data_IF_412552353154
#
_entry.id   IF_412552353154
#
_cell.length_a   1.000
_cell.length_b   1.000
_cell.length_c   1.000
_cell.angle_alpha   90.00
_cell.angle_beta   90.00
_cell.angle_gamma   90.00
#
_symmetry.space_group_name_H-M   'P 1'
#
loop_
_entity.id
_entity.type
_entity.pdbx_description
1 polymer ?
#
# COMPACT_ATOMS: atom_id res chain seq x y z
N UNK A 1 -3.47 8.00 -4.75
CA UNK A 1 -2.43 7.78 -5.14
C UNK A 1 -2.80 6.75 -6.73
N UNK A 2 -3.26 5.51 -6.51
CA UNK A 2 -3.23 5.27 -8.35
C UNK A 2 -3.99 6.07 -9.33
N UNK A 3 -5.16 6.44 -8.92
CA UNK A 3 -5.28 7.68 -9.96
C UNK A 3 -4.39 8.48 -10.42
N UNK A 4 -3.95 8.85 -9.75
CA UNK A 4 -2.72 10.21 -10.41
C UNK A 4 -1.58 9.88 -10.85
N UNK A 5 -1.37 8.03 -10.59
CA UNK A 5 -0.62 7.27 -11.85
C UNK A 5 -0.78 7.01 -12.87
N UNK A 6 -2.23 7.01 -13.04
CA UNK A 6 -2.48 7.06 -14.51
C UNK A 6 -3.34 8.53 -15.24
N UNK A 7 -2.89 9.40 -14.79
CA UNK A 7 -2.97 10.94 -15.21
C UNK A 7 -1.95 11.18 -16.50
N UNK A 8 -0.89 10.26 -16.43
CA UNK A 8 0.13 10.46 -17.74
C UNK A 8 -0.42 9.91 -18.75
N UNK A 9 -1.40 8.89 -18.35
CA UNK A 9 -1.53 8.25 -19.63
C UNK A 9 -2.80 8.94 -19.92
N UNK A 10 -4.02 9.68 -19.46
CA UNK A 10 -5.16 10.51 -19.60
C UNK A 10 -4.27 11.62 -20.44
N UNK A 11 -3.43 12.26 -19.97
CA UNK A 11 -2.50 12.82 -21.02
C UNK A 11 -2.22 12.59 -22.38
N UNK A 12 -1.40 11.36 -22.55
CA UNK A 12 -1.44 10.52 -23.62
C UNK A 12 -2.97 9.90 -24.95
N UNK A 13 -3.86 10.34 -23.97
CA UNK A 13 -5.22 9.92 -24.74
C UNK A 13 -5.24 11.13 -25.09
N UNK A 14 -5.77 11.88 -24.58
CA UNK A 14 -6.03 14.03 -24.81
C UNK A 14 -5.05 13.84 -26.47
N UNK A 15 -3.83 13.55 -26.24
CA UNK A 15 -2.91 14.40 -27.46
C UNK A 15 -3.08 13.05 -29.27
N UNK A 16 -3.43 11.47 -28.61
CA UNK A 16 -3.84 10.56 -29.42
C UNK A 16 -4.87 10.49 -29.94
N UNK A 17 -6.19 11.24 -29.55
CA UNK A 17 -7.21 11.97 -29.87
C UNK A 17 -7.24 12.97 -30.62
N UNK A 18 -6.71 14.01 -29.99
CA UNK A 18 -6.16 15.29 -31.36
C UNK A 18 -5.30 15.07 -32.21
N UNK A 19 -4.33 14.18 -32.50
CA UNK A 19 -3.58 14.15 -33.44
C UNK A 19 -4.58 13.01 -34.46
N UNK A 20 -5.47 12.23 -34.23
CA UNK A 20 -6.15 11.19 -34.89
C UNK A 20 -7.37 12.42 -35.29
N UNK A 21 -8.14 13.11 -34.41
CA UNK A 21 -9.22 13.98 -35.23
C UNK A 21 -8.60 15.19 -36.06
N UNK A 22 -7.55 15.93 -35.92
CA UNK A 22 -6.67 16.41 -37.06
C UNK A 22 -6.62 15.89 -38.27
N UNK A 23 -6.29 14.24 -38.55
CA UNK A 23 -6.20 13.50 -39.41
C UNK A 23 -7.68 13.24 -39.92
N UNK A 24 -8.29 13.44 -39.59
CA UNK A 24 -9.98 12.71 -39.80
C UNK A 24 -10.35 13.95 -40.38
N UNK A 25 -10.50 14.91 -39.88
CA UNK A 25 -11.11 16.29 -40.00
C UNK A 25 -10.87 17.27 -40.85
N UNK A 26 -9.00 17.14 -41.08
CA UNK A 26 -8.34 18.54 -41.35
C UNK A 26 -8.40 19.29 -40.54
N UNK A 27 -8.77 19.56 -39.62
CA UNK A 27 -9.01 20.33 -38.36
C UNK A 27 -8.48 20.64 -36.90
N UNK A 28 -7.88 21.87 -36.65
CA UNK A 28 -7.93 21.94 -34.94
C UNK A 28 -8.58 21.89 -34.39
N UNK A 29 -9.83 21.92 -34.50
CA UNK A 29 -10.71 21.82 -33.94
C UNK A 29 -10.94 20.56 -32.33
N UNK A 30 -10.42 20.12 -32.68
CA UNK A 30 -10.51 18.82 -31.78
C UNK A 30 -10.14 19.08 -30.59
N UNK A 31 -8.64 19.56 -30.59
CA UNK A 31 -8.05 20.51 -29.53
C UNK A 31 -9.06 21.28 -28.46
N UNK A 32 -10.20 21.73 -29.25
CA UNK A 32 -10.78 22.02 -27.93
C UNK A 32 -11.83 21.66 -27.46
N UNK A 33 -12.42 20.60 -28.62
CA UNK A 33 -13.49 19.31 -28.45
C UNK A 33 -12.66 18.11 -26.89
N UNK A 34 -11.40 17.66 -27.06
CA UNK A 34 -10.74 17.17 -26.20
C UNK A 34 -10.41 17.81 -24.72
N UNK A 35 -9.70 18.85 -25.09
CA UNK A 35 -9.68 19.66 -24.14
C UNK A 35 -10.59 20.28 -23.11
N UNK A 36 -11.99 20.56 -23.85
CA UNK A 36 -12.88 20.55 -22.80
C UNK A 36 -13.56 19.42 -21.98
N UNK A 37 -13.13 18.06 -22.02
CA UNK A 37 -13.29 16.89 -21.67
C UNK A 37 -12.14 16.62 -20.81
N UNK A 38 -11.07 17.05 -21.18
CA UNK A 38 -9.69 17.03 -20.13
C UNK A 38 -9.96 17.80 -18.69
N UNK A 39 -11.16 19.53 -19.22
CA UNK A 39 -10.75 20.39 -18.37
C UNK A 39 -12.20 19.76 -17.29
N UNK A 40 -13.13 19.16 -18.02
CA UNK A 40 -14.07 18.27 -17.13
C UNK A 40 -13.59 17.21 -15.83
N UNK A 41 -12.42 16.43 -16.80
CA UNK A 41 -11.79 15.67 -15.59
C UNK A 41 -11.04 16.25 -14.70
N UNK A 42 -10.34 17.14 -14.73
CA UNK A 42 -9.42 17.92 -14.38
C UNK A 42 -10.40 18.78 -13.24
N UNK A 43 -11.74 18.98 -13.62
CA UNK A 43 -12.32 19.97 -12.68
C UNK A 43 -13.10 18.77 -11.06
N UNK A 44 -13.63 17.55 -11.85
CA UNK A 44 -14.32 16.49 -11.18
C UNK A 44 -12.74 16.21 -9.97
N UNK A 45 -11.36 16.19 -10.33
CA UNK A 45 -10.52 15.46 -9.58
C UNK A 45 -10.55 17.24 -8.63
N UNK A 46 -9.98 17.79 -8.65
CA UNK A 46 -10.40 19.23 -8.24
C UNK A 46 -11.62 18.66 -7.27
N UNK A 47 -12.64 18.70 -7.47
CA UNK A 47 -13.91 18.52 -6.63
C UNK A 47 -13.79 17.40 -5.87
N UNK A 48 -13.14 16.63 -6.12
CA UNK A 48 -13.00 15.02 -5.29
C UNK A 48 -11.58 15.59 -4.45
N UNK A 49 -10.32 16.57 -4.56
CA UNK A 49 -9.46 16.45 -3.62
C UNK A 49 -9.44 17.74 -2.66
N UNK A 50 -10.47 18.82 -3.29
CA UNK A 50 -11.03 19.84 -2.27
C UNK A 50 -12.26 19.27 -1.64
N UNK A 51 -12.75 18.41 -2.02
CA UNK A 51 -14.00 17.10 -0.69
C UNK A 51 -12.72 16.47 0.25
N UNK A 52 -11.95 16.23 0.09
CA UNK A 52 -10.72 15.47 0.46
C UNK A 52 -10.42 16.25 1.48
N UNK A 53 -9.76 17.17 1.52
CA UNK A 53 -9.32 18.14 2.25
C UNK A 53 -10.22 19.18 3.24
N UNK A 54 -11.24 19.27 2.76
CA UNK A 54 -12.34 19.63 3.69
C UNK A 54 -12.82 18.48 4.53
N UNK A 55 -12.84 17.43 4.25
CA UNK A 55 -13.25 16.15 4.67
C UNK A 55 -12.17 16.33 5.86
N UNK A 56 -11.46 16.37 5.93
CA UNK A 56 -10.14 16.39 7.05
C UNK A 56 -9.74 17.81 7.00
N UNK A 57 -10.50 18.87 7.41
CA UNK A 57 -10.13 20.41 7.70
C UNK A 57 -9.96 20.42 9.42
N UNK A 58 -10.53 19.96 10.03
CA UNK A 58 -10.65 19.38 11.38
C UNK A 58 -8.89 19.25 11.88
N UNK A 59 -8.93 20.40 13.17
CA UNK A 59 -7.64 20.19 13.59
C UNK A 59 -6.74 19.14 13.60
N UNK A 60 -7.66 18.24 14.68
CA UNK A 60 -7.09 16.94 15.33
C UNK A 60 -6.86 15.83 13.84
N UNK A 61 -8.01 15.72 12.87
CA UNK A 61 -7.58 15.09 11.46
C UNK A 61 -6.59 15.78 10.87
N UNK A 62 -6.20 17.09 10.63
CA UNK A 62 -5.19 17.73 9.89
C UNK A 62 -3.70 17.12 10.83
N UNK A 63 -3.76 17.01 11.95
CA UNK A 63 -2.58 16.37 13.16
C UNK A 63 -2.43 14.80 12.61
N UNK A 64 -3.83 14.24 12.39
CA UNK A 64 -3.10 12.61 11.84
C UNK A 64 -2.72 12.65 10.33
N UNK A 65 -3.31 13.64 9.82
CA UNK A 65 -3.08 13.18 8.34
C UNK A 65 -1.34 13.92 8.20
N UNK A 66 -0.99 14.68 8.86
CA UNK A 66 0.86 15.01 9.24
C UNK A 66 1.64 13.15 9.86
N UNK A 67 0.87 12.95 10.83
CA UNK A 67 1.05 12.09 11.42
C UNK A 67 1.20 10.29 10.56
N UNK A 68 0.26 10.41 9.28
CA UNK A 68 0.14 9.27 8.60
C UNK A 68 0.88 9.49 7.35
N UNK A 69 1.02 11.14 6.89
CA UNK A 69 2.46 10.75 5.91
C UNK A 69 3.50 10.57 6.39
N UNK A 70 3.85 11.29 7.45
CA UNK A 70 5.19 10.81 8.28
C UNK A 70 5.73 9.51 8.59
N UNK A 71 4.34 8.64 8.93
CA UNK A 71 4.24 7.24 8.96
C UNK A 71 4.97 6.07 8.06
N UNK A 72 3.79 6.75 7.21
CA UNK A 72 4.01 6.42 5.14
C UNK A 72 4.92 6.03 4.85
N UNK A 73 6.13 7.62 4.97
CA UNK A 73 7.75 7.85 4.92
C UNK A 73 8.26 6.97 5.16
N UNK A 74 8.34 6.78 6.69
CA UNK A 74 9.35 5.90 7.78
C UNK A 74 9.05 4.83 7.52
N UNK A 75 7.70 4.23 7.37
CA UNK A 75 7.32 2.81 7.08
C UNK A 75 7.73 1.52 6.13
N UNK A 76 7.28 2.51 4.81
CA UNK A 76 7.04 2.44 3.92
C UNK A 76 8.12 2.71 2.38
N UNK A 77 9.05 3.43 3.01
CA UNK A 77 10.03 3.88 2.34
C UNK A 77 11.23 3.92 2.72
N UNK A 78 11.66 4.12 4.10
CA UNK A 78 12.77 3.91 4.94
C UNK A 78 13.11 3.12 5.85
N UNK A 79 14.29 2.98 6.38
CA UNK A 79 14.58 1.89 7.70
C UNK A 79 14.73 2.73 8.86
N UNK A 80 13.99 2.46 9.63
CA UNK A 80 14.47 3.11 11.24
C UNK A 80 15.61 3.10 11.55
N UNK A 81 16.48 4.50 11.80
CA UNK A 81 17.85 4.19 12.41
C UNK A 81 17.87 4.22 13.64
N UNK A 82 19.21 3.15 13.96
CA UNK A 82 19.07 2.56 15.69
C UNK A 82 19.72 3.60 16.27
N UNK A 83 19.42 3.33 17.61
CA UNK A 83 19.08 4.26 18.48
C UNK A 83 20.43 4.48 19.10
N UNK A 84 21.53 3.52 19.17
CA UNK A 84 22.97 3.64 19.73
C UNK A 84 23.72 4.11 18.64
N UNK A 85 23.43 4.43 17.51
CA UNK A 85 24.24 5.37 16.28
C UNK A 85 24.05 6.76 16.61
N UNK A 86 22.61 6.49 16.54
CA UNK A 86 21.52 8.02 16.14
C UNK A 86 21.95 8.73 17.69
N UNK A 87 21.85 8.40 18.72
CA UNK A 87 21.64 8.51 20.12
C UNK A 87 21.51 10.17 20.10
N UNK A 88 22.76 11.48 19.67
CA UNK A 88 22.61 12.82 19.83
C UNK A 88 21.16 13.04 19.11
N UNK A 89 20.96 12.41 18.27
CA UNK A 89 19.79 13.35 16.76
C UNK A 89 18.52 12.44 17.81
N UNK A 90 18.48 11.53 18.86
CA UNK A 90 17.22 10.82 19.39
C UNK A 90 16.85 11.82 20.65
N UNK A 91 18.07 12.55 21.41
CA UNK A 91 17.94 13.12 22.21
C UNK A 91 17.81 14.35 21.99
N UNK A 92 17.96 14.80 21.20
CA UNK A 92 17.74 16.14 20.48
C UNK A 92 15.76 16.56 20.18
N UNK A 93 15.42 15.60 19.71
CA UNK A 93 14.08 15.48 19.77
C UNK A 93 12.91 14.68 20.88
N UNK A 94 13.97 14.58 21.82
CA UNK A 94 13.20 14.08 23.04
C UNK A 94 12.85 12.70 23.05
N UNK A 95 13.98 11.45 22.20
CA UNK A 95 12.50 9.97 21.78
C UNK A 95 13.75 9.44 22.95
N UNK A 96 13.39 8.56 24.11
CA UNK A 96 14.59 7.51 24.72
C UNK A 96 14.54 6.17 24.06
N UNK A 97 15.37 5.60 24.39
CA UNK A 97 16.04 4.19 23.75
C UNK A 97 14.46 3.47 23.29
N UNK A 98 13.75 3.62 24.82
CA UNK A 98 12.17 2.68 25.18
C UNK A 98 11.43 3.25 23.99
N UNK A 99 11.25 4.84 23.67
CA UNK A 99 10.44 5.14 22.54
C UNK A 99 11.01 4.85 21.02
N UNK A 100 12.46 4.68 21.26
CA UNK A 100 12.46 3.95 19.69
C UNK A 100 12.11 2.33 19.07
N UNK A 101 12.09 1.81 20.19
CA UNK A 101 11.64 0.67 20.52
C UNK A 101 10.63 0.15 20.15
N UNK A 102 9.63 1.34 20.62
CA UNK A 102 8.26 1.88 20.31
C UNK A 102 7.64 1.53 19.05
N UNK A 103 8.74 2.22 18.04
CA UNK A 103 9.06 2.95 16.75
C UNK A 103 9.32 1.36 15.58
N UNK A 104 10.20 0.68 16.00
CA UNK A 104 10.48 -0.84 15.73
C UNK A 104 9.73 -1.41 15.84
N UNK A 105 8.77 -1.90 16.66
CA UNK A 105 8.07 -3.18 16.95
C UNK A 105 6.44 -2.37 16.90
N UNK A 106 6.51 -1.21 15.94
CA UNK A 106 5.31 -0.60 15.49
C UNK A 106 3.99 -0.25 16.45
N UNK A 107 4.30 -0.90 17.97
CA UNK A 107 3.65 -0.16 19.00
C UNK A 107 3.43 1.37 19.40
N UNK A 108 3.84 2.26 18.58
CA UNK A 108 4.05 3.61 18.57
C UNK A 108 2.58 4.16 19.43
N UNK A 109 1.74 3.61 19.36
CA UNK A 109 0.10 4.08 19.83
C UNK A 109 0.45 4.32 21.66
N UNK A 110 1.67 3.17 22.05
CA UNK A 110 1.59 3.30 23.16
C UNK A 110 1.69 4.97 23.99
N UNK A 111 2.86 5.14 23.49
CA UNK A 111 3.47 6.47 24.28
C UNK A 111 2.49 7.93 23.31
N UNK A 112 2.28 8.65 24.24
CA UNK A 112 1.34 10.14 23.44
C UNK A 112 2.55 10.84 23.01
N UNK A 113 3.35 11.00 23.36
CA UNK A 113 4.53 11.71 22.78
C UNK A 113 4.90 11.48 21.29
N UNK A 114 4.65 10.62 21.12
CA UNK A 114 5.15 10.22 19.56
C UNK A 114 3.99 10.54 18.25
N UNK A 115 4.41 11.66 18.42
CA UNK A 115 3.52 12.67 17.81
C UNK A 115 4.30 12.72 16.26
N UNK A 116 3.08 13.56 15.51
CA UNK A 116 3.06 14.18 14.04
C UNK A 116 4.40 14.54 13.78
N UNK A 117 5.41 15.39 14.51
CA UNK A 117 6.30 15.93 13.93
C UNK A 117 8.13 15.09 14.73
N UNK A 118 7.45 14.25 15.56
CA UNK A 118 8.47 13.42 16.00
C UNK A 118 8.96 12.18 15.16
N UNK A 119 7.97 11.48 14.51
CA UNK A 119 7.82 10.62 13.12
C UNK A 119 8.22 11.51 12.19
N UNK A 120 8.18 12.15 11.75
CA UNK A 120 8.67 13.35 10.50
C UNK A 120 10.27 13.43 10.65
N UNK A 121 10.33 13.95 11.57
CA UNK A 121 12.02 14.32 11.88
C UNK A 121 12.65 13.07 11.97
N UNK A 122 12.14 11.72 12.19
CA UNK A 122 12.79 10.66 12.43
C UNK A 122 12.57 9.96 10.79
N UNK A 123 11.65 10.06 9.66
CA UNK A 123 11.31 9.64 8.82
C UNK A 123 12.41 10.43 8.00
N UNK A 124 12.80 12.22 8.31
CA UNK A 124 13.88 13.09 7.51
C UNK A 124 14.98 12.51 7.98
N UNK A 125 15.41 11.90 8.98
CA UNK A 125 16.91 11.74 9.15
C UNK A 125 17.40 10.26 9.08
N UNK A 126 16.07 9.10 8.87
CA UNK A 126 16.08 7.34 7.77
C UNK A 126 16.50 8.19 6.43
N UNK A 127 15.81 9.14 5.61
CA UNK A 127 15.57 9.35 4.34
C UNK A 127 17.02 10.23 4.10
N UNK A 128 17.80 10.67 5.16
CA UNK A 128 19.30 11.21 5.24
C UNK A 128 20.21 10.59 4.84
N UNK A 129 20.13 9.20 5.82
CA UNK A 129 21.09 8.18 6.31
C UNK A 129 20.64 7.24 4.95
N UNK A 130 19.87 7.04 4.34
CA UNK A 130 19.63 6.02 3.11
C UNK A 130 20.28 6.82 1.86
N UNK A 131 19.90 8.84 1.95
CA UNK A 131 20.83 9.19 0.73
C UNK A 131 22.09 9.15 0.52
N UNK A 132 22.97 9.01 1.98
CA UNK A 132 24.31 9.03 2.01
C UNK A 132 24.76 7.65 2.01
N UNK A 133 23.95 6.28 2.51
CA UNK A 133 24.55 4.83 1.81
C UNK A 133 24.19 4.84 0.37
N UNK A 134 23.39 5.22 -0.57
CA UNK A 134 22.52 5.15 -1.37
C UNK A 134 22.77 6.20 -2.42
N UNK A 135 23.32 7.11 -3.04
CA UNK A 135 23.76 7.89 -3.99
C UNK A 135 22.33 7.59 -4.94
N UNK A 136 21.70 9.43 -5.42
CA UNK A 136 20.47 9.01 -6.01
C UNK A 136 21.44 8.83 -7.59
N UNK A 137 21.75 8.78 -7.63
CA UNK A 137 22.53 8.00 -9.44
C UNK A 137 23.05 6.52 -9.22
N UNK A 138 23.43 6.19 -7.95
CA UNK A 138 23.61 4.75 -7.77
C UNK A 138 22.08 3.96 -7.87
N UNK A 139 20.67 4.97 -6.96
CA UNK A 139 20.01 3.83 -6.78
C UNK A 139 18.96 4.30 -8.50
N UNK A 140 19.11 5.27 -8.86
CA UNK A 140 18.57 5.48 -10.04
C UNK A 140 19.59 4.33 -11.33
N UNK A 141 20.96 3.94 -11.12
CA UNK A 141 21.07 2.80 -12.19
C UNK A 141 20.53 1.54 -11.56
N UNK A 142 20.38 0.79 -10.73
CA UNK A 142 19.49 0.06 -10.26
C UNK A 142 18.47 0.32 -10.27
N UNK A 143 17.81 1.01 -10.84
CA UNK A 143 16.35 1.06 -10.59
C UNK A 143 15.94 0.72 -12.09
N UNK A 144 16.98 1.33 -13.00
CA UNK A 144 17.27 1.08 -14.58
C UNK A 144 17.71 -0.50 -14.46
N UNK A 145 18.45 -0.99 -14.37
CA UNK A 145 18.88 -2.30 -14.11
C UNK A 145 17.74 -3.30 -14.21
N UNK A 146 17.15 -3.03 -12.78
CA UNK A 146 15.77 -3.91 -12.26
C UNK A 146 15.25 -3.90 -13.36
N UNK A 147 14.65 -2.67 -13.74
CA UNK A 147 13.12 -2.44 -15.41
C UNK A 147 13.80 -2.89 -16.01
N UNK A 148 15.16 -2.91 -16.58
CA UNK A 148 15.48 -3.87 -17.72
C UNK A 148 15.57 -5.11 -17.59
N UNK A 149 15.94 -5.77 -16.71
CA UNK A 149 15.43 -7.38 -16.08
C UNK A 149 14.38 -7.68 -16.01
N UNK A 150 13.43 -6.87 -15.17
CA UNK A 150 11.89 -7.58 -16.05
C UNK A 150 11.46 -7.34 -17.13
N UNK A 151 12.19 -6.50 -17.73
CA UNK A 151 11.20 -6.66 -19.59
C UNK A 151 12.01 -8.13 -20.25
N UNK A 152 12.81 -8.88 -19.59
CA UNK A 152 12.78 -9.84 -20.50
C UNK A 152 13.17 -10.95 -19.20
N UNK A 153 12.54 -10.81 -18.18
CA UNK A 153 12.25 -12.15 -17.07
C UNK A 153 11.31 -13.03 -17.24
N UNK A 154 10.95 -13.64 -17.76
CA UNK A 154 9.26 -14.18 -18.43
C UNK A 154 9.95 -15.67 -17.84
N UNK A 155 9.38 -16.06 -16.57
CA UNK A 155 8.89 -16.71 -15.89
C UNK A 155 7.15 -17.16 -15.35
N UNK A 156 7.09 -18.30 -15.30
CA UNK A 156 5.62 -18.70 -14.77
C UNK A 156 5.68 -18.10 -13.22
N UNK A 157 4.27 -17.29 -12.70
CA UNK A 157 4.25 -17.14 -11.89
C UNK A 157 4.13 -18.22 -10.74
N UNK A 158 5.31 -18.40 -9.76
CA UNK A 158 5.06 -19.47 -8.54
C UNK A 158 4.17 -19.21 -7.73
N UNK A 159 3.91 -18.10 -6.95
CA UNK A 159 2.96 -17.67 -6.20
C UNK A 159 1.97 -16.66 -6.95
N UNK A 160 1.39 -16.18 -5.48
CA UNK A 160 -0.06 -15.42 -5.96
C UNK A 160 0.46 -14.03 -5.35
N UNK A 161 0.94 -13.66 -4.55
CA UNK A 161 1.68 -12.72 -3.34
C UNK A 161 2.98 -12.21 -4.24
N UNK A 162 3.83 -13.31 -4.24
CA UNK A 162 5.65 -12.84 -4.88
C UNK A 162 5.90 -13.72 -6.34
N UNK A 163 4.62 -13.38 -7.34
CA UNK A 163 5.19 -14.19 -7.93
C UNK A 163 6.55 -14.12 -8.78
N UNK A 164 7.74 -13.47 -8.71
CA UNK A 164 9.01 -12.44 -8.91
C UNK A 164 8.82 -12.29 -10.80
N UNK A 165 7.84 -12.45 -11.43
CA UNK A 165 7.70 -11.80 -13.02
C UNK A 165 6.23 -11.15 -13.46
N UNK A 166 6.10 -10.41 -13.97
CA UNK A 166 5.14 -9.59 -14.60
C UNK A 166 3.95 -10.63 -16.12
N UNK A 167 4.57 -12.09 -16.26
CA UNK A 167 4.29 -12.95 -16.98
C UNK A 167 2.57 -13.33 -16.50
N UNK A 168 1.43 -13.39 -17.39
CA UNK A 168 1.45 -13.51 -18.67
C UNK A 168 1.04 -11.78 -19.33
N UNK A 169 1.00 -10.69 -17.88
CA UNK A 169 0.16 -9.27 -18.50
C UNK A 169 1.35 -8.86 -19.85
N UNK A 170 2.69 -8.95 -18.97
CA UNK A 170 3.65 -8.20 -19.87
C UNK A 170 3.93 -8.35 -21.43
N UNK A 171 4.12 -10.16 -21.73
CA UNK A 171 4.03 -10.86 -22.81
C UNK A 171 3.02 -10.60 -23.85
N UNK A 172 2.14 -10.20 -23.30
CA UNK A 172 0.37 -10.21 -24.12
C UNK A 172 0.67 -8.17 -24.64
N UNK A 173 0.87 -7.69 -23.28
CA UNK A 173 1.35 -5.88 -24.37
C UNK A 173 2.32 -6.38 -25.28
N UNK A 174 3.54 -6.96 -25.08
CA UNK A 174 4.42 -6.85 -26.06
C UNK A 174 4.22 -7.29 -27.43
N UNK A 175 3.35 -8.43 -27.44
CA UNK A 175 2.76 -8.69 -28.41
C UNK A 175 1.77 -7.88 -29.10
N UNK A 176 0.82 -7.56 -28.48
CA UNK A 176 0.14 -5.97 -29.20
C UNK A 176 0.72 -4.90 -29.39
N UNK A 177 2.17 -4.35 -28.89
CA UNK A 177 2.52 -3.41 -29.75
C UNK A 177 3.21 -3.80 -30.81
N UNK A 178 3.35 -5.23 -31.00
CA UNK A 178 3.95 -5.79 -32.36
C UNK A 178 2.90 -5.51 -33.34
N UNK A 179 1.64 -6.33 -32.76
CA UNK A 179 0.71 -6.68 -33.61
C UNK A 179 0.20 -4.80 -33.75
N UNK A 180 0.03 -3.64 -33.49
CA UNK A 180 -0.45 -2.57 -33.03
C UNK A 180 0.50 -1.95 -34.47
N UNK A 181 1.88 -2.02 -34.56
CA UNK A 181 2.49 -1.61 -35.28
C UNK A 181 2.79 -2.26 -36.71
N UNK A 182 2.48 -3.24 -36.60
CA UNK A 182 2.36 -4.47 -38.12
C UNK A 182 1.23 -3.98 -38.99
N UNK A 183 -0.10 -3.38 -38.61
CA UNK A 183 -1.56 -3.26 -39.01
C UNK A 183 -1.41 -1.80 -39.39
N UNK A 184 -0.20 -0.93 -38.36
CA UNK A 184 -0.21 0.69 -38.84
C UNK A 184 0.70 1.53 -38.97
N UNK A 185 1.50 0.34 -39.50
CA UNK A 185 3.02 0.81 -39.42
C UNK A 185 3.13 2.75 -40.38
N UNK A 186 2.14 2.41 -41.41
CA UNK A 186 2.19 3.29 -42.28
C UNK A 186 1.57 4.36 -42.13
N UNK A 187 0.50 4.22 -41.06
CA UNK A 187 -0.30 5.27 -39.78
C UNK A 187 0.76 6.38 -39.66
N UNK A 188 2.00 6.64 -39.44
CA UNK A 188 2.46 7.15 -38.30
C UNK A 188 2.69 6.58 -36.96
N UNK A 189 1.71 5.57 -36.54
CA UNK A 189 1.26 5.15 -35.30
C UNK A 189 3.08 5.07 -34.41
N UNK A 190 4.26 4.98 -34.74
CA UNK A 190 5.45 4.94 -34.06
C UNK A 190 5.43 5.48 -32.96
N UNK A 191 5.69 6.95 -33.33
CA UNK A 191 5.63 7.88 -31.97
C UNK A 191 4.61 7.52 -30.80
N UNK A 192 3.69 7.36 -31.30
CA UNK A 192 2.80 6.88 -30.23
C UNK A 192 3.21 5.69 -29.50
N UNK A 193 3.18 4.67 -29.96
CA UNK A 193 4.25 3.44 -29.51
C UNK A 193 5.41 3.64 -28.63
N UNK A 194 5.72 4.39 -29.11
CA UNK A 194 7.06 5.30 -28.20
C UNK A 194 6.84 5.92 -26.98
N UNK A 195 6.02 6.96 -27.12
CA UNK A 195 5.55 7.63 -26.33
C UNK A 195 4.52 6.86 -25.19
N UNK A 196 3.77 5.84 -25.51
CA UNK A 196 3.19 5.04 -24.22
C UNK A 196 4.47 3.96 -23.59
N UNK A 197 5.07 3.31 -24.39
CA UNK A 197 6.01 2.91 -23.71
C UNK A 197 7.22 3.60 -22.83
N UNK A 198 7.48 4.68 -23.07
CA UNK A 198 8.39 5.72 -22.45
C UNK A 198 7.29 5.74 -21.13
N UNK A 199 6.05 6.30 -21.41
CA UNK A 199 5.17 6.70 -20.64
C UNK A 199 4.75 5.15 -19.02
N UNK A 200 5.00 4.27 -19.56
CA UNK A 200 5.26 3.13 -18.68
C UNK A 200 6.75 3.46 -18.02
N UNK A 201 7.61 3.39 -18.65
CA UNK A 201 9.00 2.42 -18.67
C UNK A 201 9.27 4.30 -17.33
N UNK A 202 9.20 5.27 -17.17
CA UNK A 202 9.06 6.48 -16.24
C UNK A 202 8.48 6.16 -15.12
N UNK A 203 7.18 5.38 -15.44
CA UNK A 203 6.43 4.98 -14.13
C UNK A 203 6.99 3.59 -13.62
N UNK A 204 7.30 2.90 -13.90
CA UNK A 204 7.92 1.99 -13.81
C UNK A 204 9.19 2.23 -12.56
N UNK A 205 10.19 2.46 -13.50
CA UNK A 205 11.68 2.84 -12.91
C UNK A 205 11.55 4.08 -11.62
N UNK A 206 10.04 5.00 -11.96
CA UNK A 206 10.12 5.55 -10.31
C UNK A 206 10.19 5.08 -9.56
N UNK A 207 8.63 3.94 -9.42
CA UNK A 207 8.56 2.96 -8.39
C UNK A 207 9.21 2.37 -7.88
N UNK A 208 10.30 1.54 -8.80
CA UNK A 208 11.51 0.94 -8.29
C UNK A 208 12.66 1.32 -7.81
N UNK A 209 12.78 3.10 -8.26
CA UNK A 209 13.93 3.80 -7.37
C UNK A 209 13.25 3.99 -6.21
N UNK A 210 12.14 4.20 -5.85
CA UNK A 210 11.67 4.27 -4.16
C UNK A 210 11.73 2.68 -3.54
N UNK A 211 11.78 2.14 -4.37
CA UNK A 211 11.91 0.27 -3.64
C UNK A 211 10.70 -0.09 -3.47
N UNK A 212 9.26 1.03 -3.77
CA UNK A 212 7.90 -0.04 -3.74
C UNK A 212 7.02 -0.77 -5.11
N UNK A 213 7.82 -2.17 -4.99
CA UNK A 213 7.56 -2.53 -6.34
C UNK A 213 6.37 -3.71 -6.04
N UNK A 214 5.05 -3.06 -5.85
CA UNK A 214 3.93 -3.53 -5.75
C UNK A 214 3.01 -4.22 -7.16
N UNK A 215 2.86 -5.89 -7.10
CA UNK A 215 2.28 -5.83 -8.42
C UNK A 215 0.67 -5.64 -8.96
N UNK A 216 0.35 -5.54 -8.11
CA UNK A 216 -1.09 -4.90 -7.68
C UNK A 216 -0.98 -3.53 -8.46
N UNK A 217 -0.24 -2.84 -8.43
CA UNK A 217 0.57 -1.13 -9.05
C UNK A 217 1.19 -1.33 -10.44
N UNK A 218 1.99 -2.41 -10.59
CA UNK A 218 2.44 -2.55 -11.64
C UNK A 218 1.79 -2.98 -13.28
N UNK A 219 1.38 -4.27 -12.37
CA UNK A 219 -0.34 -5.01 -13.53
C UNK A 219 -1.38 -3.92 -14.09
N UNK A 220 -1.74 -3.44 -13.13
CA UNK A 220 -2.61 -2.48 -13.25
C UNK A 220 -2.54 -1.23 -14.15
N UNK A 221 -1.34 -0.81 -14.33
CA UNK A 221 -0.21 -0.14 -15.41
C UNK A 221 -0.35 -0.63 -16.80
N UNK A 222 0.05 -2.15 -16.76
CA UNK A 222 -0.27 -3.04 -18.09
C UNK A 222 -1.71 -3.19 -18.57
N UNK A 223 -2.57 -2.94 -17.34
CA UNK A 223 -3.85 -3.22 -18.43
C UNK A 223 -4.24 -1.85 -19.22
N UNK A 224 -3.70 -1.09 -18.40
CA UNK A 224 -4.07 0.84 -18.81
C UNK A 224 -3.63 0.64 -20.43
N UNK A 225 -2.12 0.34 -20.62
CA UNK A 225 -1.37 -0.08 -21.70
C UNK A 225 -2.71 -0.72 -22.60
N UNK A 226 -2.36 -1.58 -22.14
CA UNK A 226 -3.55 -2.84 -22.96
C UNK A 226 -4.98 -2.06 -23.46
N UNK A 227 -5.53 -1.56 -22.69
CA UNK A 227 -6.39 -1.11 -23.39
C UNK A 227 -5.98 0.21 -24.35
N UNK A 228 -4.68 1.36 -24.03
CA UNK A 228 -4.47 1.77 -25.00
C UNK A 228 -4.19 0.80 -26.40
N UNK A 229 -3.59 0.20 -26.53
CA UNK A 229 -3.19 -1.00 -28.03
C UNK A 229 -4.32 -1.15 -28.18
N UNK A 230 -5.49 -1.72 -27.92
CA UNK A 230 -6.76 -2.45 -28.35
C UNK A 230 -7.65 -0.81 -28.74
N UNK A 231 -7.24 -0.16 -28.18
CA UNK A 231 -8.04 1.50 -28.56
C UNK A 231 -7.56 2.04 -29.70
N UNK A 232 -6.34 1.77 -30.26
CA UNK A 232 -5.88 2.08 -31.46
C UNK A 232 -6.05 1.66 -32.33
N UNK A 233 -6.08 0.16 -32.46
CA UNK A 233 -6.72 -0.59 -33.72
C UNK A 233 -8.76 -0.88 -33.70
N UNK A 234 -9.47 -0.78 -32.67
CA UNK A 234 -10.87 -1.09 -32.75
C UNK A 234 -10.90 0.18 -33.81
N UNK A 235 -11.19 0.95 -33.83
CA UNK A 235 -11.62 2.06 -34.61
C UNK A 235 -11.03 2.06 -35.73
N UNK A 236 -9.91 1.32 -36.48
CA UNK A 236 -9.47 1.14 -37.68
C UNK A 236 -10.03 -0.40 -38.40
N UNK A 237 -10.88 -0.76 -37.53
CA UNK A 237 -11.31 -2.23 -38.00
C UNK A 237 -12.47 -2.07 -38.83
N UNK A 238 -13.43 -1.07 -38.84
CA UNK A 238 -14.54 -0.06 -39.78
C UNK A 238 -14.10 0.72 -40.42
N UNK A 239 -12.89 0.60 -41.03
CA UNK A 239 -12.27 1.75 -42.26
C UNK A 239 -12.24 0.60 -43.04
N UNK A 240 -12.09 0.90 -44.65
CA UNK A 240 -11.37 0.07 -46.00
C UNK A 240 -10.08 -0.39 -45.67
N UNK A 241 -9.98 -1.39 -45.03
CA UNK A 241 -8.79 -2.07 -44.72
C UNK A 241 -8.88 -3.15 -45.98
N UNK A 242 -7.92 -3.45 -46.17
CA UNK A 242 -7.23 -4.74 -47.03
C UNK A 242 -7.92 -6.08 -45.83
N UNK A 243 -8.06 -6.76 -46.83
CA UNK A 243 -8.27 -8.10 -46.54
C UNK A 243 -7.16 -8.79 -45.26
N UNK A 244 -6.01 -8.11 -46.18
CA UNK A 244 -4.97 -9.07 -45.33
C UNK A 244 -4.80 -8.41 -43.94
N UNK A 245 -4.98 -7.12 -43.94
CA UNK A 245 -4.61 -6.30 -42.30
C UNK A 245 -5.69 -6.98 -41.04
N UNK A 246 -7.58 -7.01 -42.07
CA UNK A 246 -8.94 -7.70 -41.16
C UNK A 246 -8.03 -8.72 -40.84
N UNK A 247 -7.70 -9.67 -41.64
CA UNK A 247 -7.49 -11.14 -41.31
C UNK A 247 -6.24 -11.44 -40.35
N UNK A 248 -4.96 -10.38 -40.10
CA UNK A 248 -4.05 -10.12 -39.76
C UNK A 248 -4.48 -9.97 -38.03
N UNK A 249 -5.27 -8.63 -38.51
CA UNK A 249 -5.75 -8.40 -36.74
C UNK A 249 -6.65 -9.51 -36.09
N UNK A 250 -7.77 -10.01 -36.81
CA UNK A 250 -8.32 -11.26 -36.51
C UNK A 250 -7.32 -12.21 -36.12
N UNK A 251 -6.84 -12.69 -36.60
CA UNK A 251 -5.42 -13.58 -35.91
C UNK A 251 -4.93 -13.40 -34.88
N UNK A 252 -4.28 -12.18 -35.11
CA UNK A 252 -3.62 -11.86 -33.71
C UNK A 252 -4.64 -11.49 -32.37
N UNK A 253 -5.62 -11.12 -32.63
CA UNK A 253 -6.66 -11.46 -31.35
C UNK A 253 -7.13 -12.88 -31.01
N UNK A 254 -7.29 -13.51 -31.82
CA UNK A 254 -7.56 -14.82 -31.65
C UNK A 254 -6.64 -15.31 -30.90
N UNK A 255 -5.36 -15.18 -31.32
CA UNK A 255 -3.81 -15.84 -30.69
C UNK A 255 -3.62 -15.53 -29.08
N UNK A 256 -3.77 -13.80 -29.04
CA UNK A 256 -3.89 -13.39 -27.67
C UNK A 256 -4.86 -13.79 -26.82
N UNK A 257 -6.56 -14.15 -26.82
CA UNK A 257 -7.18 -14.56 -26.61
C UNK A 257 -6.75 -16.30 -26.44
N UNK A 258 -6.60 -16.64 -27.28
CA UNK A 258 -5.82 -17.93 -26.65
C UNK A 258 -4.86 -18.21 -25.87
N UNK A 259 -3.91 -17.19 -26.13
CA UNK A 259 -2.73 -17.01 -25.08
C UNK A 259 -3.05 -16.75 -23.76
N UNK A 260 -3.62 -15.88 -23.76
CA UNK A 260 -4.47 -15.76 -22.09
C UNK A 260 -5.30 -16.54 -21.70
N UNK A 261 -6.33 -17.45 -22.15
CA UNK A 261 -6.97 -18.39 -22.22
C UNK A 261 -5.89 -20.00 -21.30
N UNK A 262 -4.85 -19.45 -21.93
CA UNK A 262 -3.49 -20.73 -20.82
C UNK A 262 -3.06 -20.30 -19.83
N UNK A 263 -3.33 -19.31 -19.53
CA UNK A 263 -2.83 -19.17 -18.22
C UNK A 263 -3.77 -18.95 -17.03
N UNK A 264 -5.42 -18.87 -17.82
CA UNK A 264 -6.18 -19.18 -16.58
C UNK A 264 -6.23 -20.03 -15.97
N UNK A 265 -6.38 -21.25 -16.22
CA UNK A 265 -6.44 -22.67 -14.96
C UNK A 265 -5.16 -22.52 -14.03
N UNK A 266 -4.14 -22.12 -14.09
CA UNK A 266 -3.41 -21.83 -13.22
C UNK A 266 -3.08 -20.67 -12.31
N UNK A 267 -3.38 -19.70 -13.20
CA UNK A 267 -3.71 -18.56 -12.35
C UNK A 267 -5.38 -18.82 -10.97
N UNK A 268 -6.24 -19.22 -11.64
CA UNK A 268 -7.22 -20.02 -10.88
C UNK A 268 -7.06 -20.49 -9.47
N UNK A 269 -5.98 -21.58 -10.02
CA UNK A 269 -5.76 -23.09 -8.87
C UNK A 269 -4.47 -22.24 -8.10
N UNK A 270 -4.18 -21.60 -8.64
CA UNK A 270 -2.79 -20.51 -7.58
C UNK A 270 -3.92 -19.41 -6.92
N UNK A 271 -5.26 -18.47 -7.02
CA UNK A 271 -5.58 -17.83 -6.21
C UNK A 271 -6.68 -18.61 -5.67
N UNK A 272 -7.26 -19.79 -6.33
CA UNK A 272 -7.70 -20.77 -5.27
C UNK A 272 -7.40 -21.60 -3.83
N UNK A 273 -5.76 -21.63 -4.02
CA UNK A 273 -4.93 -21.86 -3.46
C UNK A 273 -4.86 -21.17 -2.20
N UNK A 274 -4.32 -20.22 -2.38
CA UNK A 274 -4.10 -18.50 -1.55
C UNK A 274 -5.44 -18.67 -0.54
N UNK A 275 -6.61 -18.69 -1.30
CA UNK A 275 -8.02 -18.55 -0.45
C UNK A 275 -8.11 -19.47 0.56
N UNK A 276 -7.72 -20.75 0.42
CA UNK A 276 -7.66 -21.58 1.19
C UNK A 276 -6.71 -21.52 2.07
N UNK A 277 -5.51 -21.51 2.04
CA UNK A 277 -4.48 -21.06 2.78
C UNK A 277 -4.91 -20.07 4.04
N UNK A 278 -5.30 -19.17 3.53
CA UNK A 278 -5.60 -17.83 3.96
C UNK A 278 -7.02 -18.13 4.72
N UNK A 279 -8.22 -18.89 4.33
CA UNK A 279 -8.89 -19.45 5.28
C UNK A 279 -8.42 -19.77 6.68
N UNK A 280 -7.73 -21.37 6.42
CA UNK A 280 -7.08 -22.01 7.24
C UNK A 280 -5.86 -21.25 8.45
N UNK A 281 -5.58 -20.61 8.14
CA UNK A 281 -4.10 -19.64 8.71
C UNK A 281 -5.14 -18.44 9.40
N UNK A 282 -6.16 -18.05 8.82
CA UNK A 282 -7.33 -17.08 9.76
C UNK A 282 -7.90 -17.58 10.87
N UNK A 283 -8.17 -19.13 10.55
CA UNK A 283 -8.97 -19.67 11.37
C UNK A 283 -9.08 -19.28 13.29
N UNK A 284 -7.44 -19.54 14.01
CA UNK A 284 -7.31 -19.14 15.22
C UNK A 284 -7.41 -17.61 15.67
N UNK A 285 -6.98 -17.08 14.41
CA UNK A 285 -7.53 -15.19 14.21
C UNK A 285 -8.96 -15.02 14.74
N UNK A 286 -9.64 -15.38 14.17
CA UNK A 286 -10.68 -15.62 13.84
C UNK A 286 -11.68 -15.98 15.77
N UNK A 287 -11.30 -16.81 15.78
CA UNK A 287 -11.14 -17.49 17.43
C UNK A 287 -10.73 -16.46 18.50
N UNK A 288 -9.88 -15.85 18.15
CA UNK A 288 -9.21 -15.43 19.17
C UNK A 288 -10.10 -14.20 19.03
N UNK A 289 -10.47 -13.33 18.08
CA UNK A 289 -11.30 -11.90 18.02
C UNK A 289 -12.68 -13.19 18.81
N UNK A 290 -13.32 -13.65 18.63
CA UNK A 290 -14.34 -14.15 18.77
C UNK A 290 -14.14 -13.71 20.46
N UNK A 291 -13.12 -14.50 21.20
CA UNK A 291 -12.68 -14.41 22.60
C UNK A 291 -13.05 -13.21 23.19
N UNK A 292 -12.05 -12.49 22.58
CA UNK A 292 -12.02 -11.01 22.89
C UNK A 292 -13.26 -10.24 23.14
N UNK A 293 -14.48 -10.19 22.30
CA UNK A 293 -16.08 -10.22 21.67
C UNK A 293 -16.33 -10.56 22.85
N UNK A 294 -16.19 -11.74 23.97
CA UNK A 294 -17.51 -12.28 24.63
C UNK A 294 -16.55 -11.61 25.90
N UNK A 295 -15.18 -11.13 26.24
CA UNK A 295 -14.47 -11.22 27.15
C UNK A 295 -14.91 -9.75 28.24
N UNK A 296 -15.43 -9.80 29.03
CA UNK A 296 -15.09 -7.97 29.97
C UNK A 296 -13.96 -6.76 29.92
N UNK A 297 -13.83 -5.81 29.54
CA UNK A 297 -12.99 -5.36 29.35
C UNK A 297 -12.53 -4.90 28.02
N UNK A 298 -11.26 -4.15 27.67
CA UNK A 298 -10.67 -3.85 27.14
C UNK A 298 -9.26 -4.64 26.21
N UNK A 299 -8.86 -4.51 25.43
CA UNK A 299 -7.43 -5.17 24.52
C UNK A 299 -6.64 -4.79 23.98
N UNK A 300 -5.61 -4.08 24.03
CA UNK A 300 -4.82 -3.65 22.98
C UNK A 300 -4.08 -5.23 22.15
N UNK A 301 -3.99 -5.06 20.91
CA UNK A 301 -3.07 -5.71 20.72
C UNK A 301 -1.55 -5.54 19.83
N UNK A 302 -0.75 -6.31 20.04
CA UNK A 302 0.66 -6.22 19.53
C UNK A 302 0.39 -5.99 17.73
N UNK A 303 1.14 -5.26 17.12
CA UNK A 303 1.09 -5.16 15.74
C UNK A 303 1.93 -6.29 15.08
N UNK A 304 2.48 -6.99 15.43
CA UNK A 304 2.97 -7.82 14.85
C UNK A 304 2.61 -9.38 15.18
N UNK A 305 2.25 -9.03 16.45
CA UNK A 305 1.64 -10.56 16.75
C UNK A 305 0.34 -11.04 15.98
N UNK A 306 0.04 -9.88 15.02
CA UNK A 306 -1.34 -10.03 14.16
C UNK A 306 -1.64 -9.19 12.86
N UNK A 307 -0.35 -8.65 12.52
CA UNK A 307 0.00 -8.40 10.76
C UNK A 307 -0.40 -9.39 9.79
N UNK A 308 -0.04 -10.56 10.21
CA UNK A 308 0.24 -11.27 8.80
C UNK A 308 -1.36 -11.86 8.71
N UNK A 309 -2.54 -11.60 9.45
CA UNK A 309 -3.64 -11.61 9.33
C UNK A 309 -4.52 -11.44 8.29
N UNK A 310 -5.52 -11.64 8.34
CA UNK A 310 -6.83 -10.96 7.64
C UNK A 310 -8.19 -11.20 8.19
N UNK A 311 -8.80 -10.04 7.59
CA UNK A 311 -10.38 -10.36 7.94
C UNK A 311 -10.80 -9.62 7.01
N UNK A 312 -12.14 -10.12 6.36
CA UNK A 312 -13.12 -10.20 5.41
C UNK A 312 -13.42 -8.20 5.77
N UNK A 313 -13.36 -7.14 4.71
CA UNK A 313 -13.49 -6.27 4.98
C UNK A 313 -15.30 -5.95 4.91
N UNK A 314 -15.95 -6.96 4.07
CA UNK A 314 -17.33 -7.09 3.91
C UNK A 314 -18.18 -8.26 4.73
N UNK A 315 -17.54 -8.61 5.65
CA UNK A 315 -17.50 -9.55 6.39
C UNK A 315 -19.24 -9.53 7.46
N UNK A 316 -19.47 -10.65 7.87
CA UNK A 316 -20.75 -10.76 8.85
C UNK A 316 -20.39 -9.57 9.87
N UNK A 317 -19.45 -8.79 10.07
CA UNK A 317 -19.24 -7.62 10.71
C UNK A 317 -19.22 -6.62 10.74
N UNK A 318 -20.69 -5.84 10.12
CA UNK A 318 -21.11 -4.93 10.24
C UNK A 318 -21.83 -4.33 11.62
N UNK A 319 -20.58 -4.51 12.15
CA UNK A 319 -20.42 -4.15 13.36
C UNK A 319 -20.71 -2.53 13.95
N UNK A 320 -22.41 -2.42 13.91
CA UNK A 320 -22.88 -0.85 14.60
C UNK A 320 -22.28 -0.60 15.44
N UNK A 321 -21.62 -1.51 16.48
CA UNK A 321 -20.95 -1.21 18.08
C UNK A 321 -19.11 -1.07 17.80
N UNK A 322 -18.74 -0.47 18.50
CA UNK A 322 -17.41 -0.37 18.56
C UNK A 322 -16.66 -1.72 19.14
N UNK A 323 -15.69 -2.70 18.24
CA UNK A 323 -14.72 -3.65 19.20
C UNK A 323 -14.35 -3.44 20.36
N UNK A 324 -14.33 -4.26 21.47
CA UNK A 324 -13.58 -4.34 23.05
C UNK A 324 -11.98 -4.29 22.31
N UNK A 325 -11.37 -4.15 21.20
CA UNK A 325 -10.10 -4.23 21.03
C UNK A 325 -9.76 -3.53 19.74
N UNK A 326 -7.83 -3.43 19.95
CA UNK A 326 -7.48 -2.35 18.92
C UNK A 326 -6.33 -3.00 18.99
N UNK A 327 -5.71 -2.04 17.86
CA UNK A 327 -4.00 -2.40 17.94
C UNK A 327 -2.88 -1.36 18.34
N UNK A 328 -2.08 -2.03 18.96
CA UNK A 328 -0.84 -1.23 19.52
C UNK A 328 -0.43 -0.18 19.05
N UNK A 329 -0.78 0.36 17.49
CA UNK A 329 -0.17 0.78 16.68
C UNK A 329 -1.12 -0.09 15.36
N UNK A 330 -0.24 0.80 14.45
CA UNK A 330 -0.78 0.24 12.84
C UNK A 330 -1.22 1.58 11.99
N UNK A 331 -1.77 1.60 11.11
CA UNK A 331 -2.49 2.50 10.45
C UNK A 331 -3.65 3.21 11.07
N UNK A 332 -4.24 2.80 12.00
CA UNK A 332 -5.58 3.36 12.58
C UNK A 332 -5.52 4.14 13.70
N UNK A 333 -4.08 4.10 14.50
CA UNK A 333 -3.54 4.21 15.44
C UNK A 333 -3.26 5.79 15.56
N UNK A 334 -4.05 6.64 16.78
CA UNK A 334 -3.86 7.80 17.13
C UNK A 334 -4.98 8.77 16.21
N UNK A 335 -5.60 7.75 15.34
CA UNK A 335 -6.89 9.00 14.41
C UNK A 335 -7.83 9.43 15.56
N UNK A 336 -8.18 9.77 15.29
CA UNK A 336 -9.61 10.73 15.75
C UNK A 336 -10.70 9.91 15.86
N UNK A 337 -10.77 8.45 15.04
CA UNK A 337 -11.68 7.86 15.20
C UNK A 337 -11.19 6.54 16.41
N UNK A 338 -9.93 6.27 16.41
CA UNK A 338 -9.27 5.09 16.81
C UNK A 338 -9.51 6.01 18.84
N UNK A 339 -9.25 7.33 19.25
CA UNK A 339 -9.45 7.79 20.50
C UNK A 339 -10.70 8.03 20.53
N UNK A 340 -11.73 8.27 19.64
CA UNK A 340 -12.84 8.04 20.34
C UNK A 340 -13.68 6.35 20.41
N UNK A 341 -12.87 5.73 20.15
CA UNK A 341 -13.36 4.22 20.44
C UNK A 341 -12.58 4.14 21.68
N UNK A 342 -11.42 4.54 21.66
CA UNK A 342 -11.00 4.76 23.34
C UNK A 342 -11.62 5.20 24.72
N UNK A 343 -12.57 6.16 24.07
CA UNK A 343 -12.93 6.89 25.02
C UNK A 343 -14.49 6.48 25.61
N UNK A 344 -14.96 5.99 24.59
CA UNK A 344 -15.96 5.12 24.47
C UNK A 344 -15.93 4.08 25.45
N UNK A 345 -15.12 3.31 25.59
CA UNK A 345 -14.41 2.07 26.72
C UNK A 345 -13.57 2.98 27.90
N UNK A 346 -13.70 4.18 28.61
CA UNK A 346 -13.64 4.90 29.41
C UNK A 346 -11.81 5.02 29.17
N UNK A 347 -10.67 4.92 28.35
CA UNK A 347 -9.86 5.21 28.10
C UNK A 347 -9.09 6.17 27.79
N UNK A 348 -8.20 6.84 28.52
CA UNK A 348 -7.58 8.24 28.05
C UNK A 348 -6.89 8.21 26.45
N UNK A 349 -5.78 7.73 27.17
CA UNK A 349 -4.70 6.95 26.40
C UNK A 349 -4.45 5.63 26.45
N UNK A 350 -3.62 5.04 25.49
CA UNK A 350 -2.90 3.45 25.59
C UNK A 350 -1.79 3.10 26.73
N UNK A 351 -1.19 4.16 26.88
CA UNK A 351 -0.41 4.13 27.87
C UNK A 351 -0.81 4.65 29.84
N UNK A 352 -1.68 4.91 30.09
CA UNK A 352 -2.53 5.00 31.25
C UNK A 352 -3.55 3.98 31.09
N UNK A 353 -4.15 3.34 30.03
CA UNK A 353 -4.80 3.10 29.90
C UNK A 353 -4.70 1.04 30.36
N UNK A 354 -3.76 0.81 29.98
CA UNK A 354 -3.69 -0.43 30.21
C UNK A 354 -2.77 -0.83 31.39
N UNK A 355 -2.46 0.20 32.38
CA UNK A 355 -2.73 0.36 34.08
C UNK A 355 -3.88 0.03 34.63
N UNK A 356 -5.32 0.40 34.21
CA UNK A 356 -6.74 0.29 34.51
C UNK A 356 -6.70 -1.33 35.04
N UNK A 357 -7.77 -1.51 35.76
CA UNK A 357 -7.47 -3.06 36.02
C UNK A 357 -8.18 -4.13 35.03
N UNK A 358 -9.56 -3.47 33.49
CA UNK A 358 -10.14 -4.09 33.27
C UNK A 358 -9.55 -3.70 31.52
N UNK A 359 -8.63 -3.45 31.56
CA UNK A 359 -7.58 -3.49 30.06
C UNK A 359 -6.51 -4.74 30.18
N UNK A 360 -6.19 -5.73 29.33
CA UNK A 360 -5.54 -6.20 28.63
C UNK A 360 -4.84 -5.83 27.69
N UNK A 361 -3.15 -6.37 27.44
CA UNK A 361 -2.61 -6.43 25.65
C UNK A 361 -2.22 -7.81 25.54
N UNK A 362 -2.51 -8.29 24.58
CA UNK A 362 -2.64 -9.20 23.78
C UNK A 362 -1.24 -9.32 23.12
N UNK A 363 -0.02 -10.27 23.13
CA UNK A 363 0.61 -11.03 22.24
C UNK A 363 0.79 -12.09 21.83
N UNK A 364 1.65 -12.84 20.97
CA UNK A 364 2.08 -13.88 20.33
C UNK A 364 2.48 -14.52 21.43
N UNK A 365 2.63 -15.68 22.12
CA UNK A 365 3.63 -16.75 22.98
C UNK A 365 4.85 -16.69 22.83
N UNK A 366 5.50 -16.22 22.07
CA UNK A 366 7.04 -16.52 21.56
C UNK A 366 7.81 -15.19 21.41
N UNK A 367 6.16 -13.92 21.64
CA UNK A 367 7.10 -12.71 21.94
C UNK A 367 7.43 -12.38 23.00
N UNK A 368 9.05 -11.36 22.63
CA UNK A 368 9.28 -10.97 23.85
C UNK A 368 8.79 -9.49 24.41
N UNK A 369 8.25 -9.37 25.62
CA UNK A 369 7.37 -8.27 25.91
C UNK A 369 8.26 -7.56 26.56
N UNK A 370 9.91 -7.54 27.08
CA UNK A 370 10.45 -6.96 28.04
C UNK A 370 10.61 -5.57 27.98
N UNK A 371 10.37 -4.83 26.28
CA UNK A 371 10.45 -3.87 26.06
C UNK A 371 9.29 -2.70 26.56
N UNK A 372 8.39 -3.69 27.15
CA UNK A 372 6.84 -3.29 27.46
C UNK A 372 7.17 -2.56 29.18
N UNK A 373 7.88 -3.49 29.98
CA UNK A 373 8.16 -3.60 31.79
C UNK A 373 9.25 -2.50 31.51
N UNK A 374 9.92 -1.91 30.44
CA UNK A 374 11.13 -0.93 30.19
C UNK A 374 11.13 0.06 29.73
N UNK A 375 9.89 0.32 28.93
CA UNK A 375 9.05 1.59 28.66
C UNK A 375 8.56 1.94 29.90
N UNK A 376 7.82 1.48 30.86
CA UNK A 376 7.08 2.00 31.90
C UNK A 376 8.29 2.44 33.28
N UNK A 377 9.23 1.45 33.31
CA UNK A 377 10.25 1.71 33.84
C UNK A 377 11.34 2.82 33.94
N UNK A 378 11.27 3.60 32.40
CA UNK A 378 11.74 4.37 32.68
C UNK A 378 11.01 5.80 32.83
N UNK A 379 9.58 5.45 32.43
CA UNK A 379 8.77 6.83 33.26
C UNK A 379 8.48 6.62 34.44
N UNK A 380 9.35 5.76 35.16
CA UNK A 380 9.86 5.95 37.10
C UNK A 380 7.96 4.79 37.33
N UNK A 381 7.40 4.01 36.43
CA UNK A 381 6.64 3.39 37.06
C UNK A 381 7.17 1.53 36.72
N UNK A 382 7.11 1.05 37.95
CA UNK A 382 7.36 -0.21 38.21
C UNK A 382 6.06 -0.97 37.81
N UNK A 383 6.13 -1.39 36.29
CA UNK A 383 4.95 -2.76 36.34
C UNK A 383 5.40 -3.71 36.17
N UNK A 384 4.76 -4.88 36.56
CA UNK A 384 5.10 -6.75 36.13
C UNK A 384 3.47 -7.22 35.29
N UNK A 385 4.50 -7.48 34.42
CA UNK A 385 3.13 -8.52 33.38
C UNK A 385 2.98 -10.03 33.75
N UNK A 386 1.83 -10.22 34.11
CA UNK A 386 1.05 -10.97 34.86
C UNK A 386 0.21 -12.12 33.37
N UNK A 387 0.47 -13.05 33.33
CA UNK A 387 -0.28 -13.84 31.79
C UNK A 387 -1.76 -14.22 32.98
N UNK A 388 -2.37 -13.51 31.80
CA UNK A 388 -3.93 -14.31 32.10
C UNK A 388 -4.56 -15.34 31.77
N UNK A 389 -4.47 -15.53 30.34
CA UNK A 389 -5.07 -16.97 29.80
C UNK A 389 -4.54 -16.98 28.39
N UNK A 390 -4.54 -18.11 27.53
CA UNK A 390 -3.60 -18.55 26.42
C UNK A 390 -5.33 -18.19 25.49
N UNK A 391 -5.13 -17.88 24.51
CA UNK A 391 -6.19 -17.57 23.60
C UNK A 391 -5.64 -18.21 22.29
N UNK A 392 -6.68 -19.30 21.59
CA UNK A 392 -6.60 -20.18 20.17
C UNK A 392 -5.29 -20.40 20.47
N UNK A 393 -4.31 -20.98 21.50
CA UNK A 393 -3.87 -21.99 20.80
C UNK A 393 -2.00 -21.20 20.98
N UNK A 394 -2.19 -20.02 20.71
CA UNK A 394 -1.30 -18.91 20.15
C UNK A 394 -0.88 -17.81 20.43
N UNK A 395 -2.13 -16.95 21.38
CA UNK A 395 -1.53 -15.58 21.99
C UNK A 395 -1.81 -15.64 23.74
N UNK A 396 -1.30 -14.67 24.15
CA UNK A 396 -1.37 -14.44 25.56
C UNK A 396 -2.01 -13.02 25.66
N UNK A 397 -3.05 -13.62 26.76
CA UNK A 397 -2.83 -12.32 27.69
C UNK A 397 -2.30 -11.84 28.70
N UNK A 398 -1.70 -10.69 28.48
CA UNK A 398 -0.96 -9.99 29.52
C UNK A 398 -1.70 -8.93 29.99
N UNK A 399 -1.79 -9.15 31.53
CA UNK A 399 -2.28 -8.05 32.15
C UNK A 399 -1.16 -7.38 33.26
N UNK A 400 -1.12 -5.85 33.06
CA UNK A 400 0.06 -4.92 33.75
C UNK A 400 -0.28 -4.33 34.88
N UNK A 401 -0.02 -5.40 36.10
CA UNK A 401 0.00 -4.61 36.93
C UNK A 401 0.98 -3.58 37.74
N UNK A 402 1.22 -2.69 38.55
CA UNK A 402 1.95 -1.93 39.31
C UNK A 402 2.58 -2.60 40.38
N UNK A 403 3.67 -2.53 40.58
CA UNK A 403 4.38 -3.10 41.71
C UNK A 403 4.40 -2.08 42.75
N UNK A 404 3.73 -2.37 43.56
CA UNK A 404 3.56 -1.50 44.93
C UNK A 404 5.29 -1.67 45.66
N UNK A 405 5.65 -0.36 45.74
CA UNK A 405 6.72 -0.63 46.64
C UNK A 405 6.55 -0.65 47.75
N UNK A 406 6.77 -1.43 48.42
CA UNK A 406 6.94 -2.53 49.88
C UNK A 406 7.89 -1.39 50.43
N UNK A 407 7.22 0.18 51.44
CA UNK A 407 7.36 0.79 51.70
C UNK A 407 7.91 0.20 53.37
N UNK A 408 8.90 -0.79 53.43
CA UNK A 408 9.38 -1.03 54.99
C UNK A 408 10.28 -0.65 55.79
#
# INVERSE_FOLDING_TARGET
ELLLLTFPFVLLAFLFRVDRFRRENGTGKGFLLYGRILLWMMGLMAVCFLSDQIAYSRKDWREFRALFDARTRLYDFERIPSYQENRNFYQTIGLAETDVTLLQNYNFALDPQIDAEKMRLVAEEANRMEAKMHPPASRLKKAVSIYVWRLHHFVLPVSFRDSNTDMPYLAIVLLLYLLVFLIMHRTGVLWKLVLLFLCRSTLWTYMIYNGRIMNRVMHSLLLVELFFLIGMVLPELGKEWDVGKKRLSVAGFIVLVAASLLFVPRQMRNASGEVRKREEFNRPYEKMLASLEQKKGFTFIDVYSSVDYTVKALGKQSLLKPTKETLAGGWAAKSPLYEKKLRHFGIRNMEEGLLQENVTFLAEKEEDLSWLTDYYRDRKENVTLQKQKQLAGRWILWKLKRVERDIR
#
